data_IF_876951621550
#
_entry.id   IF_876951621550
#
_cell.length_a   1.000
_cell.length_b   1.000
_cell.length_c   1.000
_cell.angle_alpha   90.00
_cell.angle_beta   90.00
_cell.angle_gamma   90.00
#
_symmetry.space_group_name_H-M   'P 1'
#
loop_
_entity.id
_entity.type
_entity.pdbx_description
1 polymer ?
#
# COMPACT_ATOMS: atom_id res chain seq x y z
N UNK A 1 40.78 60.15 -25.82
CA UNK A 1 41.15 59.85 -26.74
C UNK A 1 40.07 59.48 -27.89
N UNK A 2 39.57 60.47 -28.66
CA UNK A 2 39.19 60.05 -30.16
C UNK A 2 38.15 58.51 -30.37
N UNK A 3 36.87 58.53 -30.52
CA UNK A 3 35.81 59.04 -31.88
C UNK A 3 36.87 58.32 -33.08
N UNK A 4 35.87 57.30 -33.66
CA UNK A 4 34.87 57.83 -34.92
C UNK A 4 34.24 56.72 -35.09
N UNK A 5 33.26 56.56 -34.93
CA UNK A 5 31.99 56.67 -36.19
C UNK A 5 31.55 55.56 -37.17
N UNK A 6 30.26 55.18 -37.20
CA UNK A 6 29.74 55.12 -38.32
C UNK A 6 28.01 54.50 -38.15
N UNK A 7 27.42 54.88 -39.04
CA UNK A 7 26.47 55.90 -39.43
C UNK A 7 24.79 55.68 -39.34
N UNK A 8 24.01 56.74 -38.64
CA UNK A 8 23.17 57.39 -39.18
C UNK A 8 22.31 56.65 -39.83
N UNK A 9 20.52 56.95 -39.38
CA UNK A 9 19.71 57.96 -39.37
C UNK A 9 19.00 58.52 -40.73
N UNK A 10 17.71 58.66 -41.11
CA UNK A 10 16.61 59.76 -40.25
C UNK A 10 15.30 59.58 -41.32
N UNK A 11 14.12 59.38 -40.21
CA UNK A 11 13.21 60.80 -40.01
C UNK A 11 12.15 60.67 -41.03
N UNK A 12 10.98 60.84 -40.78
CA UNK A 12 10.05 61.71 -40.76
C UNK A 12 9.71 63.42 -41.37
N UNK A 13 8.10 62.81 -42.41
CA UNK A 13 7.45 64.25 -42.62
C UNK A 13 7.73 65.88 -43.14
N UNK A 14 7.24 65.99 -44.33
CA UNK A 14 6.37 67.45 -44.77
C UNK A 14 4.98 66.67 -46.05
N UNK A 15 4.25 67.14 -44.91
CA UNK A 15 3.36 68.65 -45.19
C UNK A 15 2.64 68.80 -46.36
N UNK A 16 1.51 69.00 -46.28
CA UNK A 16 0.47 69.90 -47.00
C UNK A 16 0.81 70.79 -48.12
N UNK A 17 -0.11 70.29 -49.63
CA UNK A 17 -0.78 71.30 -49.89
C UNK A 17 -1.43 70.44 -51.16
N UNK A 18 -3.03 70.83 -51.47
CA UNK A 18 -3.08 71.39 -53.10
C UNK A 18 -4.86 71.52 -52.55
N UNK A 19 -5.52 73.06 -52.77
CA UNK A 19 -6.63 73.53 -53.06
C UNK A 19 -7.22 73.42 -54.33
N UNK A 20 -8.34 73.05 -54.78
CA UNK A 20 -8.99 73.60 -55.73
C UNK A 20 -10.52 73.38 -55.80
N UNK A 21 -11.21 74.63 -55.88
CA UNK A 21 -11.92 75.08 -55.67
C UNK A 21 -13.60 74.79 -56.75
N UNK A 22 -14.87 74.62 -55.91
CA UNK A 22 -16.24 74.50 -56.67
C UNK A 22 -16.70 73.64 -56.98
N UNK A 23 -18.11 72.86 -56.88
CA UNK A 23 -19.16 74.15 -56.94
C UNK A 23 -19.90 73.32 -56.49
N UNK A 24 -21.03 74.08 -55.81
CA UNK A 24 -22.76 73.83 -54.91
C UNK A 24 -24.06 73.38 -55.79
N UNK A 25 -23.54 72.19 -55.19
CA UNK A 25 -25.05 71.36 -55.43
C UNK A 25 -26.00 71.01 -54.65
N UNK A 26 -27.29 72.46 -54.50
CA UNK A 26 -28.35 72.49 -53.39
C UNK A 26 -29.10 71.25 -53.54
N UNK A 27 -28.56 69.70 -53.62
CA UNK A 27 -29.12 68.19 -53.41
C UNK A 27 -28.68 67.68 -52.07
N UNK A 28 -27.51 67.84 -51.56
CA UNK A 28 -27.02 67.11 -50.86
C UNK A 28 -27.18 66.94 -48.99
N UNK A 29 -28.36 67.89 -48.84
CA UNK A 29 -28.65 67.97 -47.47
C UNK A 29 -29.68 67.04 -47.45
N UNK A 30 -30.59 66.62 -48.33
CA UNK A 30 -31.52 65.60 -47.93
C UNK A 30 -30.93 64.09 -47.42
N UNK A 31 -30.24 63.86 -47.89
CA UNK A 31 -29.48 62.36 -48.22
C UNK A 31 -28.40 61.77 -47.14
N UNK A 32 -27.80 62.96 -46.47
CA UNK A 32 -26.99 63.13 -45.26
C UNK A 32 -27.88 62.50 -43.77
N UNK A 33 -28.45 62.97 -43.56
CA UNK A 33 -29.21 62.68 -42.71
C UNK A 33 -29.74 60.88 -42.84
N UNK A 34 -30.49 60.45 -43.48
CA UNK A 34 -31.03 59.04 -43.28
C UNK A 34 -30.05 58.27 -43.29
N UNK A 35 -29.17 58.60 -44.08
CA UNK A 35 -28.06 57.56 -43.65
C UNK A 35 -27.16 57.39 -42.44
N UNK A 36 -27.33 58.83 -41.58
CA UNK A 36 -26.57 58.91 -40.66
C UNK A 36 -27.52 58.39 -39.13
N UNK A 37 -29.01 58.04 -39.86
CA UNK A 37 -30.00 57.68 -38.78
C UNK A 37 -29.84 56.02 -38.81
N UNK A 38 -30.27 55.37 -39.85
CA UNK A 38 -29.70 54.03 -40.43
C UNK A 38 -28.47 53.42 -39.53
N UNK A 39 -27.09 54.16 -39.49
CA UNK A 39 -26.16 53.20 -39.00
C UNK A 39 -26.18 53.54 -37.41
N UNK A 40 -26.61 54.59 -37.22
CA UNK A 40 -27.41 54.15 -35.78
C UNK A 40 -28.01 53.40 -35.14
N UNK A 41 -29.11 53.02 -36.07
CA UNK A 41 -29.99 52.31 -35.76
C UNK A 41 -29.36 50.62 -36.11
N UNK A 42 -28.66 50.48 -36.91
CA UNK A 42 -27.77 48.90 -37.09
C UNK A 42 -26.62 48.91 -35.81
N UNK A 43 -25.76 49.96 -36.12
CA UNK A 43 -25.04 49.79 -34.10
C UNK A 43 -25.79 49.41 -33.03
N UNK A 44 -27.04 50.29 -32.57
CA UNK A 44 -28.14 49.30 -31.98
C UNK A 44 -28.57 48.11 -31.83
N UNK A 45 -28.70 47.32 -32.74
CA UNK A 45 -29.27 46.06 -33.15
C UNK A 45 -28.68 45.43 -32.95
N UNK A 46 -26.92 45.72 -33.66
CA UNK A 46 -26.00 44.86 -33.27
C UNK A 46 -25.41 44.48 -32.03
N UNK A 47 -25.67 45.83 -30.61
CA UNK A 47 -25.33 45.76 -29.40
C UNK A 47 -26.53 45.35 -28.77
N UNK A 48 -27.68 45.44 -29.09
CA UNK A 48 -28.79 44.42 -28.54
C UNK A 48 -28.65 42.48 -28.69
N UNK A 49 -28.08 42.58 -29.83
CA UNK A 49 -27.94 41.70 -30.54
C UNK A 49 -27.36 40.52 -29.26
N UNK A 50 -25.88 41.24 -29.37
CA UNK A 50 -24.68 40.41 -28.17
C UNK A 50 -25.31 41.01 -27.09
N UNK A 51 -25.95 41.56 -26.48
CA UNK A 51 -26.65 41.80 -25.06
C UNK A 51 -27.42 40.50 -25.09
N UNK A 52 -28.27 39.98 -25.63
CA UNK A 52 -29.21 39.07 -25.46
C UNK A 52 -28.44 37.72 -25.71
N UNK A 53 -27.16 37.34 -26.68
CA UNK A 53 -26.56 36.52 -26.78
C UNK A 53 -25.87 36.29 -25.59
N UNK A 54 -25.04 37.32 -24.70
CA UNK A 54 -24.31 37.28 -23.42
C UNK A 54 -25.10 36.45 -22.78
N UNK A 55 -26.92 37.61 -22.50
CA UNK A 55 -27.52 36.79 -21.82
C UNK A 55 -28.03 35.52 -21.48
N UNK A 56 -28.29 34.94 -22.38
CA UNK A 56 -28.46 34.02 -22.92
C UNK A 56 -27.14 32.66 -22.63
N UNK A 57 -25.94 33.10 -22.96
CA UNK A 57 -25.27 32.23 -22.23
C UNK A 57 -24.92 32.11 -21.30
N UNK A 58 -25.14 33.30 -20.46
CA UNK A 58 -24.98 33.58 -18.81
C UNK A 58 -26.49 32.68 -18.34
N UNK A 59 -27.12 32.43 -18.72
CA UNK A 59 -28.19 31.80 -18.16
C UNK A 59 -28.24 30.26 -18.29
N UNK A 60 -27.44 29.72 -19.31
CA UNK A 60 -27.13 28.59 -19.81
C UNK A 60 -25.90 27.80 -18.65
N UNK A 61 -25.20 28.62 -18.25
CA UNK A 61 -23.79 28.24 -17.41
C UNK A 61 -24.72 27.96 -15.99
N UNK A 62 -25.21 29.33 -15.72
CA UNK A 62 -25.94 29.02 -14.49
C UNK A 62 -27.23 27.73 -14.38
N UNK A 63 -27.80 27.59 -14.96
CA UNK A 63 -28.66 26.25 -15.12
C UNK A 63 -27.23 25.19 -14.72
N UNK A 64 -26.48 25.10 -15.69
CA UNK A 64 -25.53 23.88 -16.08
C UNK A 64 -24.95 23.22 -14.02
N UNK A 65 -24.71 25.02 -13.55
CA UNK A 65 -24.19 24.73 -12.44
C UNK A 65 -25.09 24.03 -11.35
N UNK A 66 -26.44 24.42 -11.51
CA UNK A 66 -27.36 23.92 -10.38
C UNK A 66 -27.68 22.32 -10.89
N UNK A 67 -27.39 21.71 -11.68
CA UNK A 67 -28.04 19.95 -11.94
C UNK A 67 -26.46 19.69 -11.48
N UNK A 68 -25.14 19.98 -11.45
CA UNK A 68 -24.22 19.72 -10.76
C UNK A 68 -24.34 19.90 -9.61
N UNK A 69 -24.88 20.98 -9.18
CA UNK A 69 -24.57 20.87 -7.35
C UNK A 69 -25.84 19.75 -7.31
N UNK A 70 -26.91 19.46 -7.33
CA UNK A 70 -27.98 18.79 -7.25
C UNK A 70 -27.51 17.14 -7.46
N UNK A 71 -26.57 17.23 -8.69
CA UNK A 71 -26.11 15.81 -8.78
C UNK A 71 -24.93 15.71 -7.36
N UNK A 72 -24.29 16.78 -6.99
CA UNK A 72 -23.52 16.43 -6.09
C UNK A 72 -23.97 16.48 -4.44
N UNK A 73 -25.04 17.00 -4.54
CA UNK A 73 -25.67 16.64 -2.94
C UNK A 73 -26.44 14.77 -3.00
N UNK A 74 -27.01 14.98 -4.04
CA UNK A 74 -27.61 13.48 -4.50
C UNK A 74 -26.49 12.44 -4.27
N UNK A 75 -25.16 12.61 -4.57
CA UNK A 75 -24.13 11.79 -4.43
C UNK A 75 -23.78 11.89 -3.20
N UNK A 76 -23.49 12.66 -2.54
CA UNK A 76 -23.52 12.97 -0.58
C UNK A 76 -24.69 12.03 -0.09
N UNK A 77 -25.64 12.10 -0.25
CA UNK A 77 -26.54 11.61 0.08
C UNK A 77 -26.62 10.27 0.01
N UNK A 78 -26.13 9.47 -1.83
CA UNK A 78 -25.63 7.84 -1.32
C UNK A 78 -24.60 7.59 -0.89
N UNK A 79 -23.65 8.55 -0.65
CA UNK A 79 -22.36 8.12 -0.09
C UNK A 79 -23.02 7.65 1.69
N UNK A 80 -23.63 8.88 1.95
CA UNK A 80 -24.22 8.75 4.13
C UNK A 80 -25.16 7.59 3.77
N UNK A 81 -26.50 7.30 3.30
CA UNK A 81 -26.70 5.97 3.31
C UNK A 81 -26.00 4.40 3.18
N UNK A 82 -24.64 5.32 2.05
CA UNK A 82 -23.25 3.87 2.26
C UNK A 82 -22.51 3.98 3.40
N UNK A 83 -23.58 4.67 4.10
CA UNK A 83 -22.25 4.57 5.75
C UNK A 83 -20.39 5.56 5.75
N UNK A 84 -20.42 6.03 4.53
CA UNK A 84 -19.47 6.21 3.89
C UNK A 84 -19.61 8.42 3.94
N UNK A 85 -18.42 9.05 4.82
CA UNK A 85 -18.86 10.17 4.92
C UNK A 85 -18.41 10.91 3.38
N UNK A 86 -19.23 12.56 3.20
CA UNK A 86 -18.91 12.57 2.13
C UNK A 86 -18.06 13.40 1.73
N UNK A 87 -16.64 13.68 1.05
CA UNK A 87 -16.00 14.63 1.08
C UNK A 87 -16.14 15.88 0.88
N UNK A 88 -16.66 16.63 1.87
CA UNK A 88 -17.08 18.23 2.12
C UNK A 88 -16.20 19.39 1.54
N UNK A 89 -15.03 19.06 1.44
CA UNK A 89 -14.00 20.09 1.10
C UNK A 89 -12.96 19.09 0.34
N UNK A 90 -13.07 20.05 -1.71
CA UNK A 90 -11.61 19.62 -1.90
C UNK A 90 -10.53 20.39 -1.76
N UNK A 91 -9.54 20.07 -0.67
CA UNK A 91 -8.64 20.90 -0.17
C UNK A 91 -7.51 20.11 -0.81
N UNK A 92 -6.30 20.73 -0.92
CA UNK A 92 -5.01 20.35 -1.69
C UNK A 92 -4.54 19.49 -0.60
N UNK A 93 -4.04 17.99 -1.30
CA UNK A 93 -3.32 17.15 -0.52
C UNK A 93 -2.72 17.55 1.11
N UNK A 94 -1.51 18.81 0.69
CA UNK A 94 -0.67 19.29 1.60
C UNK A 94 -2.04 19.69 2.55
N UNK A 95 -2.16 20.82 2.09
CA UNK A 95 -3.21 21.39 3.43
C UNK A 95 -4.24 20.60 3.83
N UNK A 96 -4.84 19.08 3.52
CA UNK A 96 -5.55 17.89 4.77
C UNK A 96 -4.58 17.30 5.55
N UNK A 97 -3.27 17.14 5.25
CA UNK A 97 -1.90 17.04 5.86
C UNK A 97 -1.67 18.09 7.04
N UNK A 98 -1.54 19.10 6.40
CA UNK A 98 -1.46 20.53 7.61
C UNK A 98 -2.26 20.39 8.85
N UNK A 99 -3.56 20.57 8.10
CA UNK A 99 -4.77 20.46 9.05
C UNK A 99 -5.29 18.90 9.80
N UNK A 100 -4.37 17.90 9.56
CA UNK A 100 -4.45 16.46 10.11
C UNK A 100 -3.84 16.98 11.78
N UNK A 101 -2.52 17.18 10.89
CA UNK A 101 -1.27 17.74 12.22
C UNK A 101 -2.07 18.51 13.31
N UNK A 102 -2.96 19.86 12.57
CA UNK A 102 -3.44 20.80 13.82
C UNK A 102 -4.67 20.06 14.71
N UNK A 103 -5.16 19.21 13.43
CA UNK A 103 -6.23 18.96 14.39
C UNK A 103 -5.55 17.35 15.55
N UNK A 104 -4.41 16.99 15.33
CA UNK A 104 -3.70 16.09 16.72
C UNK A 104 -3.23 16.97 17.46
N UNK A 105 -2.45 17.93 16.61
CA UNK A 105 -2.18 19.06 18.17
C UNK A 105 -3.25 19.73 18.64
N UNK A 106 -4.16 19.97 18.16
CA UNK A 106 -5.70 20.18 19.14
C UNK A 106 -5.76 19.12 20.21
N UNK A 107 -6.08 18.32 19.70
CA UNK A 107 -6.60 16.63 20.75
C UNK A 107 -5.57 16.58 21.97
N UNK A 108 -4.03 16.65 21.26
CA UNK A 108 -3.14 16.57 22.49
C UNK A 108 -3.44 17.76 23.65
N UNK A 109 -3.91 19.05 23.15
CA UNK A 109 -4.52 20.01 24.03
C UNK A 109 -5.45 19.87 24.85
N UNK A 110 -6.28 19.58 23.93
CA UNK A 110 -8.09 18.82 24.63
C UNK A 110 -8.65 17.79 23.71
N UNK A 111 -8.89 16.61 24.76
CA UNK A 111 -9.43 15.68 24.14
C UNK A 111 -11.05 15.63 23.79
N UNK A 112 -11.57 16.34 23.40
CA UNK A 112 -12.34 16.64 22.96
C UNK A 112 -13.15 15.96 21.86
N UNK A 113 -14.56 15.59 22.34
CA UNK A 113 -14.90 15.20 20.86
C UNK A 113 -15.38 15.46 19.61
N UNK A 114 -15.37 16.93 19.51
CA UNK A 114 -14.80 17.79 18.61
C UNK A 114 -13.68 17.41 17.45
N UNK A 115 -12.44 17.82 18.80
CA UNK A 115 -11.35 17.27 18.05
C UNK A 115 -10.86 16.08 17.60
N UNK A 116 -11.31 14.98 18.06
CA UNK A 116 -10.97 13.68 17.73
C UNK A 116 -11.71 13.63 16.20
N UNK A 117 -13.32 14.39 16.08
CA UNK A 117 -14.14 14.12 15.05
C UNK A 117 -13.37 14.89 13.79
N UNK A 118 -12.73 16.33 14.18
CA UNK A 118 -11.76 16.78 12.90
C UNK A 118 -10.68 15.76 12.62
N UNK A 119 -10.61 15.25 13.39
CA UNK A 119 -9.02 13.95 13.01
C UNK A 119 -9.35 13.14 12.19
N UNK A 120 -10.68 12.32 12.51
CA UNK A 120 -11.68 11.68 11.47
C UNK A 120 -11.73 11.73 10.40
N UNK A 121 -11.96 13.45 9.90
CA UNK A 121 -12.36 13.72 8.66
C UNK A 121 -11.37 13.94 8.05
N UNK A 122 -9.75 14.06 9.22
CA UNK A 122 -8.91 14.56 8.07
C UNK A 122 -8.10 13.18 7.32
N UNK A 123 -8.31 12.68 8.09
CA UNK A 123 -7.62 10.93 8.26
C UNK A 123 -8.46 10.15 7.19
N UNK A 124 -9.79 9.84 7.05
CA UNK A 124 -10.57 9.90 6.43
C UNK A 124 -10.29 10.19 4.93
N UNK A 125 -10.20 11.89 4.85
CA UNK A 125 -9.65 12.29 3.41
C UNK A 125 -8.22 11.83 3.16
N UNK A 126 -7.37 11.90 3.72
CA UNK A 126 -6.38 11.43 3.37
C UNK A 126 -5.97 9.91 2.54
N UNK A 127 -6.49 8.91 3.52
CA UNK A 127 -6.59 7.50 3.25
C UNK A 127 -7.44 7.76 1.98
N UNK A 128 -8.35 8.63 1.34
CA UNK A 128 -8.94 8.27 0.28
C UNK A 128 -8.32 9.02 -0.92
N UNK A 129 -7.54 9.46 -0.24
CA UNK A 129 -6.71 10.75 -1.38
C UNK A 129 -5.95 9.50 -2.36
N UNK A 130 -6.04 10.21 -4.10
CA UNK A 130 -5.51 9.46 -4.62
C UNK A 130 -3.75 9.58 -4.65
N UNK A 131 -3.18 10.55 -4.05
CA UNK A 131 -1.85 10.81 -3.88
C UNK A 131 -1.24 9.36 -2.93
N UNK A 132 -2.33 9.57 -1.98
CA UNK A 132 -1.76 8.64 -0.54
C UNK A 132 -1.47 7.24 -1.37
N UNK A 133 -3.18 7.16 -1.77
CA UNK A 133 -3.26 5.45 -2.22
C UNK A 133 -2.13 4.83 -3.45
N UNK A 134 -1.48 5.79 -4.14
CA UNK A 134 -0.54 5.54 -4.54
C UNK A 134 0.95 5.15 -4.25
N UNK A 135 1.21 6.37 -3.30
CA UNK A 135 2.37 6.21 -2.24
C UNK A 135 2.35 5.41 -1.83
N UNK A 136 1.26 4.83 -1.27
CA UNK A 136 1.00 3.47 -0.07
C UNK A 136 1.01 1.82 -1.28
N UNK A 137 0.57 2.30 -2.53
CA UNK A 137 1.12 0.66 -3.45
C UNK A 137 2.39 1.74 -3.49
N UNK A 138 3.04 2.05 -4.20
CA UNK A 138 4.85 2.24 -4.33
C UNK A 138 5.23 1.77 -2.93
N UNK A 139 5.19 2.17 -1.92
CA UNK A 139 5.40 1.67 -0.31
C UNK A 139 5.58 0.02 -0.18
N UNK A 140 4.45 -0.17 -0.57
CA UNK A 140 3.97 -1.72 -0.31
C UNK A 140 4.83 -2.55 -1.92
N UNK A 141 5.27 -2.18 -2.73
CA UNK A 141 5.62 -2.62 -3.47
C UNK A 141 7.02 -2.57 -3.16
N UNK A 142 7.67 -1.52 -3.01
CA UNK A 142 9.22 -1.44 -2.60
C UNK A 142 9.91 -2.81 -1.18
N UNK A 143 8.66 -2.77 -0.76
CA UNK A 143 8.62 -3.65 0.75
C UNK A 143 8.26 -5.25 0.44
N UNK A 144 7.25 -5.48 -0.79
CA UNK A 144 7.41 -6.93 -1.04
C UNK A 144 8.37 -7.25 -1.89
N UNK A 145 9.16 -6.22 -2.76
CA UNK A 145 10.63 -6.78 -3.59
C UNK A 145 11.98 -7.40 -2.56
N UNK A 146 12.06 -6.07 -1.43
CA UNK A 146 12.76 -6.78 -0.34
C UNK A 146 12.60 -7.65 0.27
N UNK A 147 11.51 -7.69 1.19
CA UNK A 147 10.88 -8.77 1.46
C UNK A 147 11.09 -10.15 0.70
N UNK A 148 10.75 -10.04 -0.83
CA UNK A 148 11.73 -11.88 -1.81
C UNK A 148 12.84 -11.31 -1.96
N UNK A 149 13.88 -10.44 -1.70
CA UNK A 149 15.20 -10.78 -1.87
C UNK A 149 15.60 -11.19 -0.64
N UNK A 150 15.25 -10.80 0.95
CA UNK A 150 15.94 -11.35 1.72
C UNK A 150 15.51 -12.60 2.39
N UNK A 151 13.90 -12.70 1.99
CA UNK A 151 13.17 -14.12 1.99
C UNK A 151 14.29 -15.10 1.27
N UNK A 152 14.64 -14.93 -0.08
CA UNK A 152 15.34 -16.20 -1.32
C UNK A 152 16.69 -16.21 -0.16
N UNK A 153 17.24 -15.27 0.52
CA UNK A 153 18.91 -15.84 1.06
C UNK A 153 18.12 -16.25 2.78
N UNK A 154 17.09 -16.08 3.16
CA UNK A 154 16.58 -16.90 4.43
C UNK A 154 16.30 -18.25 3.95
N UNK A 155 15.43 -18.99 2.69
CA UNK A 155 15.39 -19.89 2.40
C UNK A 155 16.83 -20.95 2.40
N UNK A 156 18.20 -20.09 1.42
CA UNK A 156 18.76 -20.92 1.47
C UNK A 156 20.08 -20.87 2.72
N UNK A 157 19.41 -20.15 3.76
CA UNK A 157 20.27 -20.30 4.93
C UNK A 157 19.25 -21.26 5.63
N UNK A 158 17.97 -21.79 5.34
CA UNK A 158 17.07 -22.73 5.88
C UNK A 158 17.34 -23.73 5.35
N UNK A 159 17.49 -24.25 4.12
CA UNK A 159 17.61 -25.52 3.30
C UNK A 159 19.28 -26.17 3.66
N UNK A 160 20.29 -25.54 4.33
CA UNK A 160 21.26 -25.40 5.24
C UNK A 160 20.75 -26.75 5.83
N UNK A 161 20.20 -26.75 7.36
CA UNK A 161 20.02 -27.10 7.90
C UNK A 161 18.46 -28.13 7.67
N UNK A 162 17.14 -27.56 6.56
CA UNK A 162 16.57 -28.94 6.41
C UNK A 162 16.64 -29.48 5.86
N UNK A 163 16.23 -30.95 5.99
CA UNK A 163 17.06 -32.21 4.82
C UNK A 163 15.70 -32.09 4.10
N UNK A 164 16.22 -32.90 2.21
CA UNK A 164 15.26 -32.84 1.56
C UNK A 164 14.30 -33.42 1.30
N UNK A 165 14.49 -34.51 1.73
CA UNK A 165 14.09 -36.13 2.88
C UNK A 165 13.31 -36.12 3.80
N UNK A 166 12.89 -34.67 4.39
CA UNK A 166 12.06 -34.49 5.51
C UNK A 166 11.11 -34.81 5.51
N UNK A 167 10.11 -34.79 4.34
CA UNK A 167 8.37 -35.77 4.21
C UNK A 167 8.71 -37.34 4.43
N UNK A 168 9.59 -38.13 4.15
CA UNK A 168 9.87 -39.46 4.13
C UNK A 168 10.30 -39.74 5.67
N UNK A 169 9.66 -40.40 6.57
CA UNK A 169 10.03 -40.83 7.70
C UNK A 169 11.03 -39.98 8.45
N UNK A 170 10.56 -38.60 8.88
CA UNK A 170 10.97 -38.02 9.40
C UNK A 170 10.64 -37.90 11.05
N UNK A 171 11.70 -38.34 11.97
CA UNK A 171 11.58 -38.31 13.31
C UNK A 171 13.07 -37.79 14.18
N UNK A 172 12.79 -37.10 15.14
CA UNK A 172 14.36 -36.57 16.01
C UNK A 172 15.28 -37.94 15.83
N UNK A 173 15.26 -38.86 15.98
CA UNK A 173 16.11 -40.14 15.88
C UNK A 173 16.97 -39.62 14.59
N UNK A 174 16.12 -39.94 13.29
CA UNK A 174 16.43 -39.91 12.48
C UNK A 174 16.83 -38.75 11.63
N UNK A 175 16.34 -37.68 12.34
CA UNK A 175 17.40 -35.94 12.26
C UNK A 175 18.55 -35.90 12.76
N UNK A 176 19.00 -36.82 14.33
CA UNK A 176 19.71 -36.68 14.94
C UNK A 176 21.09 -37.43 13.42
N UNK A 177 20.56 -38.54 13.55
CA UNK A 177 21.42 -39.66 12.43
C UNK A 177 21.65 -39.05 10.84
N UNK A 178 21.35 -38.22 10.51
CA UNK A 178 21.72 -37.04 9.48
C UNK A 178 22.49 -36.07 10.08
N UNK A 179 23.20 -35.92 11.19
CA UNK A 179 23.96 -35.26 11.39
C UNK A 179 23.44 -33.92 12.39
N UNK A 180 21.89 -33.82 12.76
CA UNK A 180 21.26 -32.32 13.42
C UNK A 180 21.95 -32.41 15.09
N UNK A 181 21.45 -31.51 15.57
CA UNK A 181 21.57 -31.24 17.21
C UNK A 181 20.11 -31.64 17.33
N UNK A 182 20.12 -32.40 18.71
CA UNK A 182 19.18 -32.89 19.24
C UNK A 182 18.09 -31.74 19.24
N UNK A 183 18.12 -30.73 20.01
CA UNK A 183 17.71 -28.92 19.50
C UNK A 183 17.23 -28.92 18.00
N UNK A 184 17.83 -28.66 17.13
CA UNK A 184 17.39 -28.39 16.01
C UNK A 184 16.27 -29.65 15.55
N UNK A 185 16.57 -30.51 15.57
CA UNK A 185 15.96 -31.84 15.31
C UNK A 185 14.22 -31.91 15.93
N UNK A 186 14.48 -31.26 16.95
CA UNK A 186 13.03 -31.37 17.90
C UNK A 186 12.42 -29.86 17.78
N UNK A 187 13.33 -29.01 17.29
CA UNK A 187 12.70 -27.64 16.35
C UNK A 187 12.08 -27.99 14.95
N UNK A 188 12.47 -28.26 14.17
CA UNK A 188 11.82 -29.27 12.83
C UNK A 188 11.00 -29.92 12.74
N UNK A 189 10.83 -31.00 13.98
CA UNK A 189 9.92 -31.64 14.17
C UNK A 189 8.43 -30.72 14.79
N UNK A 190 8.86 -30.16 15.34
CA UNK A 190 7.40 -29.05 16.47
C UNK A 190 7.00 -28.11 15.40
N UNK A 191 8.11 -27.73 14.87
CA UNK A 191 7.29 -26.15 14.00
C UNK A 191 7.53 -26.99 12.19
N UNK A 192 6.24 -27.32 12.35
CA UNK A 192 6.40 -27.99 10.52
C UNK A 192 5.81 -26.98 9.90
N UNK A 193 5.54 -26.16 9.90
CA UNK A 193 5.35 -24.91 8.95
C UNK A 193 7.15 -24.67 8.46
N UNK A 194 8.10 -25.06 8.99
CA UNK A 194 10.07 -24.80 8.19
C UNK A 194 9.71 -26.10 7.17
N UNK A 195 8.63 -26.99 7.20
CA UNK A 195 8.99 -28.45 6.11
C UNK A 195 8.44 -27.25 4.75
N UNK A 196 7.51 -26.26 4.97
CA UNK A 196 7.05 -25.75 3.21
C UNK A 196 8.11 -25.51 2.62
N UNK A 197 9.04 -24.86 3.38
CA UNK A 197 10.75 -24.56 2.66
C UNK A 197 10.72 -25.12 2.12
N UNK A 198 11.06 -26.55 1.53
CA UNK A 198 11.20 -28.06 0.99
C UNK A 198 10.42 -28.67 0.09
N UNK A 199 9.03 -27.76 0.11
CA UNK A 199 7.85 -28.36 -0.59
C UNK A 199 7.74 -27.15 -1.76
N UNK A 200 7.08 -28.00 -2.90
CA UNK A 200 7.21 -27.18 -4.22
C UNK A 200 5.76 -26.11 -4.43
N UNK A 201 5.76 -25.22 -4.31
CA UNK A 201 5.51 -23.97 -4.69
C UNK A 201 3.69 -24.04 -5.16
N UNK A 202 3.44 -25.24 -5.74
CA UNK A 202 2.23 -25.61 -6.17
C UNK A 202 1.55 -27.01 -5.37
N UNK A 203 2.07 -27.46 -4.69
CA UNK A 203 1.71 -28.51 -3.59
C UNK A 203 0.75 -27.29 -1.90
N UNK A 204 1.99 -26.23 -2.12
CA UNK A 204 1.43 -25.55 -1.13
C UNK A 204 0.15 -24.65 -1.57
N UNK A 205 0.03 -24.86 -2.81
CA UNK A 205 -1.16 -23.67 -3.05
C UNK A 205 -2.34 -24.73 -2.85
N UNK A 206 -2.27 -26.65 -3.21
CA UNK A 206 -3.23 -27.14 -2.76
C UNK A 206 -3.60 -27.79 -1.40
N UNK A 207 -2.41 -27.30 -0.12
CA UNK A 207 -2.64 -27.58 1.22
C UNK A 207 -4.08 -27.12 2.03
N UNK A 208 -4.39 -27.93 2.25
CA UNK A 208 -5.94 -27.96 3.32
C UNK A 208 -5.42 -26.70 3.94
N UNK A 209 -6.49 -25.78 4.19
CA UNK A 209 -6.92 -24.53 5.09
C UNK A 209 -6.34 -25.33 6.87
N UNK A 210 -7.05 -26.14 7.09
CA UNK A 210 -6.45 -26.75 8.56
C UNK A 210 -5.42 -27.27 8.41
N UNK A 211 -4.83 -27.72 7.41
CA UNK A 211 -3.46 -28.47 8.33
C UNK A 211 -2.50 -26.79 7.70
N UNK A 212 -3.08 -25.58 6.83
CA UNK A 212 -2.44 -24.50 7.21
C UNK A 212 -2.34 -23.80 8.61
N UNK A 213 -3.45 -24.24 9.15
CA UNK A 213 -3.92 -23.36 10.76
C UNK A 213 -2.93 -24.33 11.71
N UNK A 214 -3.23 -25.72 11.57
CA UNK A 214 -3.19 -26.47 12.87
C UNK A 214 -1.38 -26.64 12.68
N UNK A 215 -1.26 -27.41 11.62
CA UNK A 215 -0.09 -28.44 11.12
C UNK A 215 0.68 -27.46 10.81
N UNK A 216 0.49 -26.71 10.04
CA UNK A 216 1.92 -25.50 9.31
C UNK A 216 1.84 -24.06 10.53
N UNK A 217 1.42 -24.22 11.68
CA UNK A 217 1.31 -22.97 11.93
C UNK A 217 2.58 -22.14 12.61
N UNK A 218 2.98 -20.86 12.11
CA UNK A 218 4.09 -19.95 12.08
C UNK A 218 4.05 -19.67 13.33
N UNK A 219 3.53 -20.11 14.42
CA UNK A 219 4.26 -19.84 15.61
C UNK A 219 4.92 -20.04 16.15
N UNK A 220 6.36 -18.50 17.15
CA UNK A 220 7.49 -19.27 18.01
C UNK A 220 8.14 -19.70 16.75
N UNK A 221 8.21 -18.43 15.32
CA UNK A 221 9.30 -18.77 14.14
C UNK A 221 9.91 -17.65 14.95
N UNK A 222 11.54 -17.62 14.41
CA UNK A 222 12.34 -16.59 14.58
C UNK A 222 12.07 -15.81 12.91
N UNK A 223 12.78 -14.25 13.19
CA UNK A 223 12.71 -13.61 11.63
C UNK A 223 12.89 -14.03 10.45
N UNK A 224 14.12 -14.75 10.47
CA UNK A 224 14.73 -15.62 8.99
C UNK A 224 14.05 -16.79 8.82
N UNK A 225 13.34 -17.38 9.66
CA UNK A 225 12.18 -18.96 9.40
C UNK A 225 10.74 -17.66 8.98
N UNK A 226 10.26 -16.82 9.22
CA UNK A 226 9.42 -16.22 8.63
C UNK A 226 9.69 -15.97 7.57
N UNK A 227 10.19 -15.17 7.45
CA UNK A 227 11.52 -14.48 5.70
C UNK A 227 11.29 -15.45 4.70
N UNK A 228 11.86 -16.83 5.41
CA UNK A 228 12.22 -18.45 4.09
C UNK A 228 10.41 -18.47 3.98
N UNK A 229 10.03 -18.66 5.20
CA UNK A 229 7.92 -19.26 5.28
C UNK A 229 7.76 -18.27 3.77
N UNK A 230 7.51 -16.79 4.23
CA UNK A 230 6.72 -15.77 3.37
C UNK A 230 7.36 -15.77 1.90
N UNK A 231 8.70 -16.18 1.58
CA UNK A 231 9.52 -16.49 -0.05
C UNK A 231 9.10 -17.76 -0.40
N UNK A 232 8.83 -18.76 0.25
CA UNK A 232 8.26 -20.07 -0.36
C UNK A 232 6.79 -20.37 -0.68
N UNK A 233 5.73 -19.18 -0.41
CA UNK A 233 4.40 -19.09 -0.39
C UNK A 233 3.95 -18.94 -2.02
N UNK A 234 2.58 -19.16 -2.06
CA UNK A 234 2.35 -18.67 -3.78
C UNK A 234 1.93 -17.52 -3.72
N UNK A 235 1.48 -17.28 -4.61
CA UNK A 235 0.88 -15.80 -4.85
C UNK A 235 -0.53 -15.90 -5.11
N UNK A 236 -1.36 -17.00 -5.42
CA UNK A 236 -3.09 -17.51 -4.98
C UNK A 236 -2.79 -18.83 -4.60
N UNK A 237 -3.88 -18.90 -3.23
CA UNK A 237 -3.80 -19.95 -3.52
C UNK A 237 -5.29 -20.82 -3.86
N UNK A 238 -4.82 -22.66 -4.59
CA UNK A 238 -5.79 -23.12 -4.97
C UNK A 238 -7.22 -23.49 -4.03
N UNK A 239 -8.64 -23.49 -4.23
CA UNK A 239 -9.37 -24.00 -3.93
C UNK A 239 -10.03 -23.17 -2.41
N UNK A 240 -9.82 -21.93 -2.55
CA UNK A 240 -10.38 -20.82 -1.48
C UNK A 240 -11.61 -19.81 -1.62
N UNK A 241 -12.17 -20.35 -1.13
CA UNK A 241 -13.90 -19.43 -2.03
C UNK A 241 -14.28 -18.76 -0.69
N UNK A 242 -13.99 -19.01 0.66
CA UNK A 242 -13.86 -18.18 1.62
C UNK A 242 -12.46 -16.80 2.06
N UNK A 243 -11.49 -17.29 0.95
CA UNK A 243 -10.51 -16.51 0.96
C UNK A 243 -9.85 -16.62 2.70
N UNK A 244 -9.87 -18.06 3.16
CA UNK A 244 -9.16 -18.22 4.19
C UNK A 244 -8.48 -18.13 4.78
N UNK A 245 -7.28 -18.82 3.67
CA UNK A 245 -6.19 -19.46 3.23
C UNK A 245 -5.29 -17.54 2.73
N UNK A 246 -5.63 -17.28 2.57
CA UNK A 246 -5.12 -15.59 2.08
C UNK A 246 -5.34 -14.56 3.09
N UNK A 247 -6.26 -15.13 4.02
CA UNK A 247 -6.31 -14.44 5.37
C UNK A 247 -4.76 -14.67 5.98
N UNK A 248 -5.11 -16.10 5.98
CA UNK A 248 -3.68 -16.83 6.57
C UNK A 248 -2.51 -16.45 6.17
N UNK A 249 -1.85 -15.81 5.06
CA UNK A 249 -1.13 -15.38 4.73
C UNK A 249 -0.62 -13.83 4.86
N UNK A 250 -2.32 -13.33 4.90
CA UNK A 250 -2.22 -11.65 5.31
C UNK A 250 -1.76 -11.55 6.81
N UNK A 251 -2.03 -12.90 7.83
CA UNK A 251 -1.69 -12.94 9.40
C UNK A 251 -0.13 -12.94 9.15
N UNK A 252 0.04 -13.77 8.62
CA UNK A 252 2.01 -14.42 8.00
C UNK A 252 2.62 -12.83 7.90
N UNK A 253 1.94 -11.64 6.76
CA UNK A 253 2.53 -10.46 6.38
C UNK A 253 2.74 -9.68 7.15
N UNK A 254 1.50 -9.55 8.14
CA UNK A 254 1.48 -8.72 9.18
C UNK A 254 2.18 -8.77 10.40
N UNK A 255 2.88 -10.18 10.87
CA UNK A 255 3.63 -10.91 12.28
C UNK A 255 4.89 -10.59 11.69
N UNK A 256 5.18 -10.33 10.12
CA UNK A 256 6.75 -10.16 9.36
C UNK A 256 6.82 -8.64 10.08
N UNK A 257 5.58 -7.62 9.20
CA UNK A 257 5.65 -6.44 9.29
C UNK A 257 6.45 -6.02 10.91
N UNK A 258 5.25 -6.57 11.82
CA UNK A 258 5.57 -6.05 13.11
C UNK A 258 6.69 -6.67 13.73
N UNK A 259 7.84 -7.55 13.35
CA UNK A 259 9.23 -8.08 13.97
C UNK A 259 9.83 -6.88 13.14
N UNK A 260 9.83 -7.12 11.86
CA UNK A 260 10.67 -5.93 10.75
C UNK A 260 10.89 -4.58 11.47
N UNK A 261 9.76 -4.18 11.78
CA UNK A 261 9.64 -3.14 12.66
C UNK A 261 10.38 -2.81 14.15
N UNK A 262 10.10 -4.07 14.79
CA UNK A 262 10.90 -4.14 15.81
C UNK A 262 12.43 -4.20 15.90
N UNK A 263 12.95 -5.16 14.73
CA UNK A 263 14.15 -4.69 14.23
C UNK A 263 14.79 -3.44 13.69
N UNK A 264 13.89 -2.56 12.86
CA UNK A 264 14.07 -1.58 13.05
C UNK A 264 14.57 -0.61 14.12
N UNK A 265 13.59 -1.11 14.96
CA UNK A 265 13.78 -0.17 16.38
C UNK A 265 14.39 -0.79 17.30
N UNK A 266 15.34 -1.64 17.16
CA UNK A 266 16.29 -2.33 18.06
C UNK A 266 15.50 -2.77 19.41
N UNK A 267 14.29 -2.90 19.39
CA UNK A 267 13.63 -3.79 20.53
C UNK A 267 13.31 -5.05 20.29
N UNK A 268 13.96 -5.65 19.04
CA UNK A 268 13.61 -7.07 18.70
C UNK A 268 14.05 -8.21 19.91
N UNK A 269 13.47 -9.00 20.62
CA UNK A 269 14.37 -10.02 21.68
C UNK A 269 15.05 -10.98 21.12
N UNK A 270 15.93 -10.98 21.57
CA UNK A 270 17.17 -12.37 20.89
C UNK A 270 16.37 -13.60 20.63
N UNK A 271 14.93 -14.07 21.28
CA UNK A 271 14.93 -15.09 20.71
C UNK A 271 14.01 -15.12 19.39
N UNK A 272 13.81 -13.86 19.02
CA UNK A 272 13.23 -13.64 17.60
C UNK A 272 14.36 -13.56 16.70
N UNK A 273 15.71 -12.67 17.23
CA UNK A 273 16.64 -12.36 15.83
C UNK A 273 16.87 -14.11 15.55
N UNK A 274 17.25 -15.02 16.10
CA UNK A 274 17.60 -16.27 15.53
C UNK A 274 17.37 -17.38 16.81
N UNK A 275 16.92 -18.14 16.63
CA UNK A 275 16.82 -19.43 17.52
C UNK A 275 17.96 -20.10 18.13
N UNK A 276 18.51 -19.99 19.38
CA UNK A 276 19.56 -20.70 19.69
C UNK A 276 19.57 -22.32 19.35
N UNK A 277 18.65 -23.30 18.56
CA UNK A 277 18.40 -24.35 18.37
C UNK A 277 19.95 -24.15 17.06
N UNK A 278 19.73 -22.94 16.36
CA UNK A 278 20.87 -23.02 15.39
C UNK A 278 22.28 -22.82 15.85
N UNK A 279 22.58 -22.65 17.30
CA UNK A 279 23.91 -21.98 17.32
C UNK A 279 24.89 -23.10 17.51
N UNK A 280 24.16 -24.50 17.60
CA UNK A 280 25.14 -25.72 18.55
C UNK A 280 25.45 -26.70 17.24
N UNK A 281 25.49 -26.00 15.69
CA UNK A 281 25.68 -27.34 14.76
C UNK A 281 26.84 -27.60 14.47
N UNK A 282 28.01 -26.65 15.44
CA UNK A 282 29.36 -27.26 15.56
C UNK A 282 29.95 -28.34 16.63
N UNK A 283 28.77 -28.81 17.54
CA UNK A 283 29.43 -29.80 18.88
C UNK A 283 28.09 -31.08 18.29
N UNK A 284 29.36 -31.52 17.07
CA UNK A 284 29.03 -33.27 16.99
C UNK A 284 29.03 -33.59 18.68
N UNK A 285 28.21 -33.90 19.02
CA UNK A 285 27.94 -34.56 21.06
C UNK A 285 28.21 -35.61 20.28
N UNK A 286 29.34 -36.40 20.59
CA UNK A 286 29.87 -38.01 20.69
C UNK A 286 28.95 -38.49 21.25
N UNK A 287 27.54 -38.32 21.22
CA UNK A 287 26.30 -39.72 21.32
C UNK A 287 27.33 -40.66 21.68
N UNK A 288 27.86 -41.29 22.74
CA UNK A 288 28.37 -42.48 23.10
C UNK A 288 26.76 -43.51 22.80
N UNK A 289 27.04 -43.90 21.63
CA UNK A 289 25.50 -44.62 21.95
C UNK A 289 25.23 -45.76 22.64
N UNK A 290 24.85 -45.28 23.72
CA UNK A 290 24.96 -46.68 24.82
C UNK A 290 24.20 -47.24 24.05
N UNK A 291 24.75 -48.49 23.35
CA UNK A 291 24.45 -49.75 23.05
C UNK A 291 23.41 -50.02 23.91
N UNK A 292 22.07 -50.07 23.21
CA UNK A 292 20.86 -50.89 23.90
C UNK A 292 21.54 -52.77 24.77
N UNK A 293 21.56 -52.70 25.61
CA UNK A 293 22.11 -54.04 26.35
C UNK A 293 20.96 -54.55 26.41
N UNK A 294 20.50 -55.46 25.50
CA UNK A 294 19.09 -56.04 25.67
C UNK A 294 19.04 -55.99 27.05
N UNK A 295 17.74 -56.06 28.15
CA UNK A 295 17.97 -56.24 29.68
C UNK A 295 17.40 -58.03 29.15
N UNK A 296 18.56 -58.15 30.16
CA UNK A 296 19.07 -59.50 30.04
C UNK A 296 17.69 -60.10 30.08
N UNK A 297 17.64 -61.77 29.28
CA UNK A 297 16.75 -62.41 28.72
C UNK A 297 16.15 -63.38 29.85
N UNK A 298 16.85 -63.50 31.24
CA UNK A 298 16.35 -64.22 32.39
C UNK A 298 16.20 -63.07 33.76
N UNK A 299 14.90 -62.61 33.96
CA UNK A 299 14.17 -62.58 35.04
C UNK A 299 12.63 -62.49 34.52
N UNK A 300 11.62 -63.25 34.90
CA UNK A 300 10.48 -63.10 34.96
C UNK A 300 9.98 -61.96 36.03
N UNK A 301 10.31 -60.60 36.14
CA UNK A 301 9.76 -59.69 36.51
C UNK A 301 8.53 -59.69 36.91
N UNK A 302 7.70 -60.08 36.16
CA UNK A 302 6.39 -60.29 36.03
C UNK A 302 5.84 -61.66 37.01
N UNK A 303 6.46 -62.15 37.16
CA UNK A 303 6.31 -63.55 37.63
C UNK A 303 6.64 -63.32 39.61
N UNK A 304 7.40 -62.07 39.71
CA UNK A 304 8.13 -61.69 41.07
C UNK A 304 6.68 -60.34 41.32
N UNK A 305 5.99 -59.72 40.26
CA UNK A 305 5.15 -59.23 40.61
C UNK A 305 3.88 -59.57 40.98
N UNK A 306 3.51 -60.45 40.60
CA UNK A 306 2.44 -61.46 41.23
C UNK A 306 2.57 -62.12 41.82
N UNK A 307 4.01 -62.35 42.97
CA UNK A 307 4.21 -62.96 44.02
C UNK A 307 3.79 -62.29 45.28
N UNK A 308 3.57 -61.01 45.46
CA UNK A 308 3.03 -59.96 46.59
C UNK A 308 1.43 -59.94 46.42
N UNK A 309 1.30 -61.46 47.19
CA UNK A 309 -0.04 -60.80 47.89
C UNK A 309 0.28 -59.70 49.14
N UNK A 310 -1.22 -59.31 49.10
CA UNK A 310 -1.10 -58.27 50.40
C UNK A 310 -2.10 -58.58 51.10
N UNK A 311 -0.99 -58.62 52.40
CA UNK A 311 -1.60 -58.55 53.89
C UNK A 311 -2.44 -57.62 54.39
#
# INVERSE_FOLDING_TARGET
MKEVESSSNNSATKAFANSIVKKHDSNSLLLSRKSKNLLKFEKNKKQKEKEKQISKNKNNIVIGNQELLDHIELLKSQLENAGLRPISEITSYEDGKSNLIKALEACIVDDSFFNLQEVDKWDDFIKNHPKYIEEQVQKNKLWVEDAMERGKDAIEEQKKYIPENIFDNASVVNLQNKGLSLNLATRIMRNRALWLIRMDVKDIANVHIADLKFKYSFTGLDIIELRALYACLPDKFEHDPKNEKENWKNSLIQSLKDIENQEKNGTLPKRLIRNSAYNNTNETQNIKVLKFQNPIANSNLFSEICKRRID
#
